data_IF_562820547598
#
_entry.id   IF_562820547598
#
_cell.length_a   1.000
_cell.length_b   1.000
_cell.length_c   1.000
_cell.angle_alpha   90.00
_cell.angle_beta   90.00
_cell.angle_gamma   90.00
#
_symmetry.space_group_name_H-M   'P 1'
#
loop_
_entity.id
_entity.type
_entity.pdbx_description
1 polymer ?
#
# COMPACT_ATOMS: atom_id res chain seq x y z
N UNK A 1 9.15 1.75 34.57
CA UNK A 1 10.19 2.58 35.11
C UNK A 1 9.99 3.70 35.39
N UNK A 2 10.52 4.42 36.55
CA UNK A 2 10.53 5.65 36.52
C UNK A 2 11.98 6.38 36.49
N UNK A 3 12.30 7.04 35.05
CA UNK A 3 13.13 7.39 34.53
C UNK A 3 14.28 7.79 35.16
N UNK A 4 15.55 7.86 35.06
CA UNK A 4 16.65 8.19 36.00
C UNK A 4 16.42 9.78 35.65
N UNK A 5 16.74 10.81 37.12
CA UNK A 5 17.13 12.43 36.99
C UNK A 5 17.05 12.98 35.56
N UNK A 6 18.40 12.24 35.76
CA UNK A 6 19.42 12.55 34.02
C UNK A 6 18.45 12.76 32.95
N UNK A 7 17.83 11.16 32.59
CA UNK A 7 17.38 11.14 31.40
C UNK A 7 15.98 12.12 31.26
N UNK A 8 15.20 12.33 32.80
CA UNK A 8 14.30 13.20 32.73
C UNK A 8 14.93 14.95 32.36
N UNK A 9 16.12 15.37 32.67
CA UNK A 9 16.73 16.42 32.27
C UNK A 9 17.04 16.74 30.93
N UNK A 10 17.90 15.96 30.58
CA UNK A 10 17.97 15.70 29.20
C UNK A 10 16.69 15.70 28.19
N UNK A 11 15.86 15.33 28.25
CA UNK A 11 14.67 15.49 27.40
C UNK A 11 14.15 17.00 27.93
N UNK A 12 14.35 18.00 28.83
CA UNK A 12 14.08 19.55 28.83
C UNK A 12 15.17 19.93 27.72
N UNK A 13 16.54 19.56 27.70
CA UNK A 13 17.33 20.38 26.69
C UNK A 13 16.63 20.44 25.62
N UNK A 14 17.21 21.57 24.45
CA UNK A 14 16.71 22.11 23.23
C UNK A 14 17.20 20.66 22.34
N UNK A 15 17.90 20.14 22.42
CA UNK A 15 18.91 19.55 21.60
C UNK A 15 19.29 18.51 22.47
N UNK A 16 19.51 16.56 21.95
CA UNK A 16 19.66 15.95 22.88
C UNK A 16 20.55 14.68 21.72
N UNK A 17 21.10 13.78 22.28
CA UNK A 17 21.71 12.94 21.42
C UNK A 17 21.03 11.34 22.33
N UNK A 18 21.06 10.47 21.46
CA UNK A 18 20.00 9.37 22.40
C UNK A 18 20.96 8.14 21.13
N UNK A 19 21.26 6.79 21.58
CA UNK A 19 21.53 5.58 20.75
C UNK A 19 20.08 5.39 20.85
N UNK A 20 19.91 4.50 19.09
CA UNK A 20 18.50 4.13 18.80
C UNK A 20 18.71 2.29 18.96
N UNK A 21 17.67 1.89 19.97
CA UNK A 21 17.58 0.41 20.09
C UNK A 21 16.30 -0.14 19.24
N UNK A 22 16.43 -1.32 19.37
CA UNK A 22 15.36 -2.07 18.32
C UNK A 22 15.26 -2.22 17.03
N UNK A 23 14.33 -2.98 16.70
CA UNK A 23 13.92 -3.00 15.14
C UNK A 23 12.71 -2.42 14.52
N UNK A 24 12.15 -1.76 15.30
CA UNK A 24 10.87 -1.33 14.44
C UNK A 24 10.67 -0.02 13.85
N UNK A 25 12.22 0.23 13.57
CA UNK A 25 12.14 1.54 12.73
C UNK A 25 13.11 1.33 11.06
N UNK A 26 13.04 -0.15 10.89
CA UNK A 26 14.14 -0.23 10.31
C UNK A 26 13.72 -0.76 8.41
N UNK A 27 14.08 -0.22 7.52
CA UNK A 27 15.61 -0.13 7.40
C UNK A 27 16.23 1.36 7.65
N UNK A 28 15.21 2.43 7.87
CA UNK A 28 15.34 3.52 7.93
C UNK A 28 16.44 4.19 9.21
N UNK A 29 16.14 3.81 10.67
CA UNK A 29 16.91 3.57 11.61
C UNK A 29 17.10 2.14 12.22
N UNK A 30 18.56 1.76 12.43
CA UNK A 30 18.82 0.68 12.64
C UNK A 30 19.87 0.74 14.34
N UNK A 31 19.66 -0.56 15.44
CA UNK A 31 20.15 -0.92 16.35
C UNK A 31 21.69 -0.39 15.97
N UNK A 32 21.83 0.62 17.11
CA UNK A 32 23.43 1.77 17.58
C UNK A 32 23.58 3.07 16.68
N UNK A 33 22.40 3.12 15.76
CA UNK A 33 22.85 4.34 15.35
C UNK A 33 22.60 5.64 16.46
N UNK A 34 23.56 6.78 15.96
CA UNK A 34 23.49 7.69 17.14
C UNK A 34 22.03 8.93 16.35
N UNK A 35 21.21 9.21 17.06
CA UNK A 35 19.66 9.94 16.71
C UNK A 35 20.54 11.76 17.51
N UNK A 36 20.82 12.52 16.66
CA UNK A 36 20.27 14.02 17.23
C UNK A 36 18.91 14.85 17.15
N UNK A 37 18.57 15.02 18.25
CA UNK A 37 17.01 15.16 18.17
C UNK A 37 17.08 16.84 18.71
N UNK A 38 16.22 17.27 18.56
CA UNK A 38 15.75 18.89 18.89
C UNK A 38 14.08 18.75 19.25
N UNK A 39 14.06 19.31 20.33
CA UNK A 39 12.44 19.50 20.70
C UNK A 39 11.77 20.52 19.85
N UNK A 40 10.36 20.14 20.08
CA UNK A 40 9.38 20.31 18.59
C UNK A 40 8.20 20.84 19.46
N UNK A 41 7.85 21.81 19.19
CA UNK A 41 6.06 21.77 19.04
C UNK A 41 4.75 21.24 18.39
N UNK A 42 4.04 20.71 19.01
CA UNK A 42 3.05 19.72 18.07
C UNK A 42 2.89 20.59 16.63
N UNK A 43 2.54 21.85 16.41
CA UNK A 43 2.36 22.71 15.30
C UNK A 43 3.24 22.45 14.18
N UNK A 44 5.09 22.27 14.52
CA UNK A 44 5.77 22.40 13.96
C UNK A 44 6.33 20.17 13.64
N UNK A 45 5.52 19.76 13.87
CA UNK A 45 5.86 18.19 13.99
C UNK A 45 4.67 18.03 12.46
N UNK A 46 5.46 17.17 11.34
CA UNK A 46 4.94 17.08 10.02
C UNK A 46 4.65 15.82 9.97
N UNK A 47 3.88 15.34 8.28
CA UNK A 47 3.58 13.72 8.26
C UNK A 47 5.25 13.73 7.73
N UNK A 48 5.64 12.44 7.67
CA UNK A 48 7.39 11.68 7.65
C UNK A 48 8.38 12.01 9.09
N UNK A 49 7.78 12.65 9.63
CA UNK A 49 8.71 13.01 10.40
C UNK A 49 9.16 11.78 11.47
N UNK A 50 10.49 11.92 12.18
CA UNK A 50 10.93 11.03 12.94
C UNK A 50 10.85 11.72 13.86
N UNK A 51 9.26 10.96 15.19
CA UNK A 51 9.10 11.73 16.33
C UNK A 51 10.01 10.97 17.49
N UNK A 52 9.95 11.51 18.66
CA UNK A 52 10.74 10.82 19.91
C UNK A 52 9.12 11.35 20.59
N UNK A 53 8.70 10.08 21.12
CA UNK A 53 7.48 10.83 22.37
C UNK A 53 7.38 9.19 23.02
N UNK A 54 6.73 9.59 24.70
CA UNK A 54 6.44 8.49 25.51
C UNK A 54 4.94 8.46 25.53
N UNK A 55 4.99 6.71 25.28
CA UNK A 55 3.96 5.70 25.09
C UNK A 55 3.52 5.08 26.20
N UNK A 56 2.61 4.68 26.66
CA UNK A 56 2.52 3.41 27.66
C UNK A 56 3.57 3.52 28.63
N UNK A 57 4.66 4.44 29.17
CA UNK A 57 5.62 4.43 30.04
C UNK A 57 6.87 4.18 29.40
N UNK A 58 7.03 4.41 27.98
CA UNK A 58 7.72 4.10 26.88
C UNK A 58 8.32 4.98 26.35
N UNK A 59 9.35 5.33 26.29
CA UNK A 59 10.30 6.14 24.78
C UNK A 59 10.43 5.49 23.73
N UNK A 60 9.96 5.93 22.52
CA UNK A 60 9.95 5.02 21.35
C UNK A 60 9.87 6.61 20.47
N UNK A 61 10.98 5.85 19.24
CA UNK A 61 11.14 7.18 18.13
C UNK A 61 10.17 6.04 16.52
N UNK A 62 9.36 6.59 16.44
CA UNK A 62 9.02 6.60 15.58
C UNK A 62 8.13 7.53 14.32
N UNK A 63 7.69 7.17 13.15
CA UNK A 63 7.25 8.09 11.91
C UNK A 63 5.89 8.79 12.30
N UNK A 64 5.87 9.99 12.08
CA UNK A 64 4.40 10.06 12.01
C UNK A 64 3.78 10.05 9.91
N UNK A 65 2.79 9.09 10.70
CA UNK A 65 2.12 9.00 9.81
C UNK A 65 0.40 9.50 9.51
N UNK A 66 -0.12 10.02 10.13
CA UNK A 66 -1.16 10.74 10.22
C UNK A 66 -0.81 12.11 11.20
N UNK A 67 -1.98 13.02 10.91
CA UNK A 67 -1.68 14.43 11.82
C UNK A 67 -3.06 15.05 11.76
N UNK A 68 -3.90 15.41 12.53
CA UNK A 68 -5.08 16.42 12.78
C UNK A 68 -4.66 17.25 13.67
N UNK A 69 -5.44 18.36 13.59
CA UNK A 69 -5.33 19.57 14.77
C UNK A 69 -5.48 18.93 16.21
N UNK A 70 -5.38 17.88 16.31
CA UNK A 70 -5.57 17.61 18.04
C UNK A 70 -4.51 16.39 17.99
N UNK A 71 -3.86 15.67 17.57
CA UNK A 71 -2.79 14.43 17.46
C UNK A 71 -2.46 14.28 16.54
N UNK A 72 -1.68 13.29 16.74
CA UNK A 72 -0.52 12.39 16.20
C UNK A 72 -0.88 11.26 15.77
N UNK A 73 -0.61 10.21 14.93
CA UNK A 73 -0.85 8.76 14.85
C UNK A 73 1.13 8.64 14.53
N UNK A 74 1.99 7.84 14.75
CA UNK A 74 2.66 7.42 14.60
C UNK A 74 3.06 6.19 14.31
N UNK A 75 3.84 5.37 13.19
CA UNK A 75 4.12 3.68 13.70
C UNK A 75 5.84 3.56 13.59
N UNK A 76 5.91 2.65 13.88
CA UNK A 76 7.54 1.87 13.35
C UNK A 76 7.45 1.64 11.97
N UNK A 77 8.36 1.76 11.17
CA UNK A 77 8.33 1.84 9.67
C UNK A 77 8.25 -0.14 9.38
N UNK A 78 8.83 -0.79 10.18
CA UNK A 78 8.86 -2.00 10.38
C UNK A 78 8.05 -2.89 11.10
N UNK A 79 6.68 -2.22 11.87
CA UNK A 79 5.66 -2.24 12.81
C UNK A 79 4.65 -2.58 11.79
N UNK A 80 3.53 -3.48 12.36
CA UNK A 80 2.47 -3.81 11.68
C UNK A 80 1.27 -2.61 12.32
N UNK A 81 1.47 -2.79 13.67
CA UNK A 81 0.13 -1.68 14.54
C UNK A 81 1.17 -0.37 14.80
N UNK A 82 0.28 0.19 14.42
CA UNK A 82 0.59 2.12 14.75
C UNK A 82 0.42 1.73 16.49
N UNK A 83 0.55 3.28 16.35
CA UNK A 83 1.09 3.52 18.43
C UNK A 83 -0.15 3.93 19.05
N UNK A 84 -1.48 4.38 17.87
CA UNK A 84 -2.55 4.96 18.43
C UNK A 84 -2.22 6.38 18.55
N UNK A 85 -3.58 7.22 18.98
CA UNK A 85 -3.50 8.59 19.08
C UNK A 85 -2.24 9.04 19.85
N UNK A 86 -1.13 9.93 19.57
CA UNK A 86 -0.32 10.53 20.27
C UNK A 86 -0.65 11.96 20.48
N UNK A 87 -0.82 12.50 21.53
CA UNK A 87 -1.05 14.04 21.72
C UNK A 87 0.23 15.31 22.46
N UNK A 88 -0.10 16.03 22.00
CA UNK A 88 0.85 17.43 22.21
C UNK A 88 1.89 16.97 23.22
N UNK A 89 1.55 16.61 24.68
CA UNK A 89 2.28 16.44 25.58
C UNK A 89 3.49 15.29 25.50
N UNK A 90 2.90 14.58 24.96
CA UNK A 90 3.89 13.16 24.46
C UNK A 90 4.73 13.03 23.50
N UNK A 91 4.91 14.08 23.03
CA UNK A 91 5.96 14.47 21.94
C UNK A 91 7.06 15.05 22.99
N UNK A 92 8.31 13.97 22.60
CA UNK A 92 9.35 15.13 22.99
C UNK A 92 10.59 15.28 22.05
N UNK A 93 10.44 14.75 21.21
CA UNK A 93 11.94 15.96 20.01
C UNK A 93 11.21 14.98 18.62
N UNK A 94 11.90 15.85 17.57
CA UNK A 94 12.02 15.31 16.32
C UNK A 94 13.18 14.82 15.85
N UNK A 95 14.32 13.83 15.49
CA UNK A 95 14.97 13.00 15.06
C UNK A 95 15.32 14.12 13.67
N UNK A 96 16.39 15.10 13.90
CA UNK A 96 16.76 15.92 12.41
C UNK A 96 18.33 15.17 11.79
N UNK A 97 18.82 14.14 12.59
CA UNK A 97 20.42 14.19 11.90
C UNK A 97 20.12 12.75 12.58
N UNK A 98 20.73 11.56 11.80
CA UNK A 98 21.36 10.22 12.21
C UNK A 98 22.51 10.18 11.88
N UNK A 99 23.70 9.86 12.90
CA UNK A 99 24.81 9.13 12.53
C UNK A 99 25.05 7.83 12.56
N UNK A 100 25.35 6.84 11.77
CA UNK A 100 25.82 5.18 11.42
C UNK A 100 27.17 5.15 10.60
N UNK A 101 28.04 3.94 11.87
CA UNK A 101 29.49 4.22 10.83
C UNK A 101 30.38 5.05 10.41
N UNK A 102 30.25 6.41 11.56
CA UNK A 102 30.38 7.78 10.76
C UNK A 102 30.55 8.89 10.53
N UNK A 103 29.01 7.97 9.60
CA UNK A 103 28.50 8.94 8.51
C UNK A 103 27.38 9.51 9.03
N UNK A 104 26.77 11.04 8.49
CA UNK A 104 26.22 11.60 9.41
C UNK A 104 25.21 11.97 7.97
N UNK A 105 23.84 11.52 8.13
CA UNK A 105 23.14 12.22 7.09
C UNK A 105 21.22 12.23 7.81
N UNK A 106 20.52 13.28 7.17
CA UNK A 106 19.28 13.14 7.10
C UNK A 106 18.60 11.85 7.18
N UNK A 107 17.89 11.51 7.52
CA UNK A 107 16.08 10.47 7.39
C UNK A 107 15.89 10.15 6.33
N UNK A 108 15.73 11.57 5.37
CA UNK A 108 15.06 11.92 3.94
C UNK A 108 15.91 11.45 3.07
N UNK A 109 17.24 11.94 2.93
CA UNK A 109 18.56 11.34 2.40
C UNK A 109 18.59 9.72 1.66
N UNK A 110 17.82 9.01 2.70
CA UNK A 110 17.73 7.39 1.89
C UNK A 110 17.26 7.66 0.86
N UNK A 111 15.48 7.78 1.32
CA UNK A 111 14.33 7.56 0.27
C UNK A 111 14.86 8.27 -0.86
N UNK A 112 15.52 9.70 -0.66
CA UNK A 112 15.86 10.18 -2.07
C UNK A 112 17.06 9.26 -2.74
N UNK A 113 17.70 8.85 -2.27
CA UNK A 113 19.05 8.27 -2.84
C UNK A 113 18.37 6.57 -3.49
N UNK A 114 17.16 5.74 -2.43
CA UNK A 114 16.26 4.64 -3.42
C UNK A 114 15.56 5.13 -4.00
N UNK A 115 15.19 6.42 -4.29
CA UNK A 115 14.11 7.07 -5.08
C UNK A 115 14.93 6.91 -6.40
N UNK A 116 15.89 7.66 -6.21
CA UNK A 116 16.72 8.09 -7.91
C UNK A 116 17.36 6.91 -8.47
N UNK A 117 17.70 6.04 -7.75
CA UNK A 117 18.13 4.75 -7.81
C UNK A 117 17.28 4.04 -8.80
N UNK A 118 15.83 4.05 -8.25
CA UNK A 118 14.66 3.52 -8.59
C UNK A 118 13.82 3.69 -9.94
N UNK A 119 13.97 5.21 -9.85
CA UNK A 119 13.27 6.01 -11.21
C UNK A 119 14.64 5.83 -12.07
N UNK A 120 15.44 5.85 -11.85
CA UNK A 120 16.35 5.36 -13.20
C UNK A 120 16.31 3.93 -14.21
N UNK A 121 16.12 2.71 -12.87
CA UNK A 121 15.64 1.57 -13.58
C UNK A 121 13.99 1.55 -14.33
N UNK A 122 13.34 2.36 -13.90
CA UNK A 122 12.15 2.51 -14.30
C UNK A 122 12.15 3.13 -15.89
N UNK A 123 12.77 4.18 -15.53
CA UNK A 123 13.54 4.96 -17.43
C UNK A 123 13.85 4.21 -18.07
N UNK A 124 14.86 3.15 -17.97
CA UNK A 124 15.81 2.14 -18.48
C UNK A 124 14.67 1.08 -19.08
N UNK A 125 13.43 0.57 -18.08
CA UNK A 125 13.00 -0.48 -18.72
C UNK A 125 11.45 0.15 -19.91
N UNK A 126 11.01 1.34 -19.49
CA UNK A 126 10.38 2.18 -19.94
C UNK A 126 10.67 2.29 -21.34
N UNK A 127 12.27 3.30 -21.61
CA UNK A 127 12.63 3.40 -23.29
C UNK A 127 13.08 1.95 -23.51
N UNK A 128 13.48 0.94 -23.26
CA UNK A 128 13.16 -0.27 -23.63
C UNK A 128 12.35 -1.14 -24.58
N UNK A 129 10.89 -1.12 -23.13
CA UNK A 129 9.06 -1.07 -23.64
C UNK A 129 9.16 -0.07 -24.88
N UNK A 130 8.98 1.24 -24.82
CA UNK A 130 9.17 1.26 -25.65
C UNK A 130 10.05 1.52 -27.46
N UNK A 131 10.92 0.94 -27.18
CA UNK A 131 11.46 0.70 -28.72
C UNK A 131 11.47 -0.33 -29.05
N UNK A 132 10.92 -1.56 -28.26
CA UNK A 132 10.33 -2.84 -28.64
C UNK A 132 8.76 -2.82 -28.68
N UNK A 133 8.14 -1.45 -28.82
CA UNK A 133 6.62 -1.03 -29.19
C UNK A 133 5.88 -2.38 -28.18
N UNK A 134 6.15 -2.16 -26.95
CA UNK A 134 5.71 -3.18 -26.11
C UNK A 134 4.10 -1.83 -25.26
N UNK A 135 3.50 -2.22 -25.04
CA UNK A 135 2.18 -1.01 -24.80
C UNK A 135 2.03 -1.38 -23.45
N UNK A 136 2.62 -0.52 -22.51
CA UNK A 136 2.16 -0.42 -21.12
C UNK A 136 1.57 0.68 -20.60
N UNK A 137 0.87 0.46 -19.04
CA UNK A 137 0.27 1.62 -18.48
C UNK A 137 1.00 1.55 -17.03
N UNK A 138 1.58 2.49 -16.41
CA UNK A 138 1.71 2.29 -14.57
C UNK A 138 0.59 2.74 -13.91
N UNK A 139 0.56 1.74 -13.20
CA UNK A 139 -1.00 1.48 -12.33
C UNK A 139 -0.30 2.46 -10.77
N UNK A 140 0.65 2.10 -10.33
CA UNK A 140 1.03 2.75 -9.15
C UNK A 140 2.48 2.54 -9.39
N UNK A 141 3.32 3.86 -8.08
CA UNK A 141 4.54 3.62 -8.06
C UNK A 141 5.08 4.99 -8.18
N UNK A 142 6.60 5.12 -8.03
CA UNK A 142 7.47 6.89 -7.77
C UNK A 142 6.63 7.59 -9.07
N UNK A 143 6.98 7.36 -10.65
CA UNK A 143 6.45 8.41 -11.12
C UNK A 143 5.31 8.82 -10.94
N UNK A 144 3.93 8.32 -10.81
CA UNK A 144 2.86 9.29 -10.01
C UNK A 144 2.77 9.86 -8.99
N UNK A 145 3.68 9.50 -8.02
CA UNK A 145 4.11 10.18 -6.64
C UNK A 145 4.86 10.99 -7.56
N UNK A 146 6.46 11.41 -8.10
CA UNK A 146 6.55 12.71 -8.23
C UNK A 146 5.25 13.26 -9.54
N UNK A 147 4.56 12.75 -10.05
CA UNK A 147 3.89 13.54 -10.98
C UNK A 147 2.73 14.75 -9.54
N UNK A 148 2.31 14.01 -9.16
CA UNK A 148 1.37 14.18 -8.15
C UNK A 148 1.57 14.71 -6.76
N UNK A 149 2.88 14.87 -6.07
CA UNK A 149 3.41 15.62 -4.93
C UNK A 149 3.98 16.53 -5.21
N UNK A 150 5.14 16.05 -6.60
CA UNK A 150 5.89 16.98 -6.74
C UNK A 150 7.43 16.97 -6.00
N UNK A 151 7.53 16.00 -4.78
CA UNK A 151 8.54 15.84 -4.21
C UNK A 151 9.21 14.88 -4.07
N UNK A 152 10.13 14.13 -3.48
CA UNK A 152 10.66 12.70 -3.53
C UNK A 152 9.43 12.07 -1.99
N UNK A 153 9.41 10.57 -2.20
CA UNK A 153 8.94 10.36 -1.00
C UNK A 153 9.54 9.97 0.22
N UNK A 154 8.65 10.44 1.18
CA UNK A 154 9.95 10.09 2.45
C UNK A 154 9.68 8.61 3.11
N UNK A 155 9.43 7.68 1.86
CA UNK A 155 9.62 6.18 2.12
C UNK A 155 10.02 5.52 1.28
N UNK A 156 10.21 4.32 1.14
CA UNK A 156 10.72 3.45 0.40
C UNK A 156 9.75 2.51 -0.58
N UNK A 157 9.90 3.36 -1.89
CA UNK A 157 9.43 2.84 -3.24
C UNK A 157 10.25 1.97 -3.90
N UNK A 158 9.88 0.68 -3.48
CA UNK A 158 10.16 -0.54 -4.37
C UNK A 158 9.33 -1.49 -4.73
N UNK A 159 7.83 -1.04 -5.50
CA UNK A 159 7.08 -1.56 -6.35
C UNK A 159 6.78 -0.32 -7.05
N UNK A 160 6.74 -1.17 -9.02
CA UNK A 160 6.08 -0.34 -9.69
C UNK A 160 5.42 -1.37 -10.52
N UNK A 161 4.12 -1.22 -10.47
CA UNK A 161 2.84 -1.75 -11.14
C UNK A 161 3.02 -1.30 -12.59
N UNK A 162 3.12 -2.09 -13.36
CA UNK A 162 2.71 -1.85 -14.76
C UNK A 162 1.72 -2.81 -15.35
N UNK A 163 0.72 -2.53 -15.79
CA UNK A 163 -0.14 -3.03 -16.59
C UNK A 163 0.29 -3.60 -18.17
N UNK A 164 0.53 -4.33 -18.86
CA UNK A 164 0.51 -4.64 -20.04
C UNK A 164 -0.10 -5.61 -20.90
N UNK A 165 -0.21 -5.37 -22.19
CA UNK A 165 -1.47 -6.31 -23.24
C UNK A 165 -0.83 -7.91 -22.68
N UNK A 166 -1.39 -8.78 -22.79
CA UNK A 166 -1.62 -10.66 -22.37
C UNK A 166 -0.58 -10.86 -23.50
N UNK A 167 -0.65 -10.27 -24.72
CA UNK A 167 0.37 -10.79 -26.07
C UNK A 167 1.79 -10.32 -25.76
N UNK A 168 1.82 -9.04 -24.61
CA UNK A 168 3.43 -9.17 -24.75
C UNK A 168 4.10 -9.73 -23.14
N UNK A 169 3.13 -10.76 -22.71
CA UNK A 169 4.23 -11.36 -21.50
C UNK A 169 5.77 -11.73 -22.07
N UNK A 170 5.88 -12.75 -23.54
CA UNK A 170 7.00 -13.18 -23.53
C UNK A 170 8.39 -12.09 -23.82
N UNK A 171 7.72 -11.49 -24.53
CA UNK A 171 8.35 -10.01 -24.91
C UNK A 171 9.02 -9.32 -23.69
N UNK A 172 7.87 -9.11 -22.66
CA UNK A 172 8.12 -8.53 -21.16
C UNK A 172 9.42 -9.36 -20.52
N UNK A 173 9.26 -10.76 -20.41
CA UNK A 173 9.64 -11.83 -19.68
C UNK A 173 11.57 -11.80 -20.01
N UNK A 174 11.24 -11.67 -21.53
CA UNK A 174 12.69 -11.34 -22.31
C UNK A 174 13.27 -10.10 -22.08
N UNK A 175 12.89 -9.29 -21.85
CA UNK A 175 13.62 -7.94 -20.95
C UNK A 175 13.91 -7.98 -19.82
N UNK A 176 13.46 -7.98 -18.91
CA UNK A 176 13.92 -8.38 -17.75
C UNK A 176 14.76 -9.61 -17.42
N UNK A 177 14.93 -10.55 -18.09
CA UNK A 177 15.65 -11.49 -17.93
C UNK A 177 16.96 -10.56 -18.48
N UNK A 178 17.16 -10.33 -19.50
CA UNK A 178 18.33 -9.63 -20.50
C UNK A 178 18.82 -8.79 -19.43
N UNK A 179 17.86 -8.12 -18.71
CA UNK A 179 18.38 -6.84 -17.61
C UNK A 179 18.77 -7.45 -16.35
N UNK A 180 18.88 -8.67 -16.18
CA UNK A 180 19.53 -9.52 -15.00
C UNK A 180 18.55 -9.26 -14.24
N UNK A 181 17.16 -9.21 -13.88
CA UNK A 181 16.36 -9.11 -13.46
C UNK A 181 15.49 -10.84 -12.79
N UNK A 182 15.40 -11.08 -11.38
CA UNK A 182 15.32 -12.33 -11.26
C UNK A 182 13.98 -12.44 -11.04
N UNK A 183 12.80 -13.60 -12.21
CA UNK A 183 11.15 -13.63 -11.44
C UNK A 183 11.17 -14.15 -10.00
N UNK A 184 10.63 -13.62 -9.25
CA UNK A 184 9.90 -14.19 -7.64
C UNK A 184 9.02 -15.31 -8.57
N UNK A 185 8.81 -16.08 -7.44
CA UNK A 185 7.93 -17.58 -7.15
C UNK A 185 6.39 -16.50 -6.44
N UNK A 186 5.76 -16.52 -6.85
CA UNK A 186 4.35 -15.61 -6.67
C UNK A 186 3.62 -16.79 -5.66
N UNK A 187 3.50 -17.89 -6.30
CA UNK A 187 2.84 -18.77 -5.57
C UNK A 187 2.81 -19.31 -3.94
N UNK A 188 1.82 -19.82 -3.48
CA UNK A 188 2.57 -20.31 -1.56
C UNK A 188 2.53 -21.82 -1.82
N UNK A 189 2.38 -22.67 -2.37
CA UNK A 189 2.25 -23.55 -2.74
C UNK A 189 2.40 -24.29 -4.10
N UNK A 190 3.18 -25.33 -4.69
CA UNK A 190 3.21 -25.71 -6.02
C UNK A 190 1.84 -26.22 -6.50
N UNK A 191 0.63 -26.30 -5.58
CA UNK A 191 -0.29 -27.15 -5.65
C UNK A 191 -1.41 -25.51 -5.56
N UNK A 192 -1.08 -24.46 -5.57
CA UNK A 192 -2.07 -23.46 -5.78
C UNK A 192 -1.79 -22.88 -7.28
N UNK A 193 -0.49 -23.38 -7.38
CA UNK A 193 0.00 -22.77 -9.24
C UNK A 193 -0.78 -23.74 -9.94
N UNK A 194 -0.90 -25.27 -9.59
CA UNK A 194 -1.51 -26.06 -10.53
C UNK A 194 -2.96 -25.52 -10.60
N UNK A 195 -3.78 -25.29 -9.95
CA UNK A 195 -4.79 -24.85 -9.00
C UNK A 195 -5.48 -23.41 -10.07
N UNK A 196 -4.48 -22.50 -10.04
CA UNK A 196 -4.67 -21.26 -10.30
C UNK A 196 -4.70 -21.23 -12.46
N UNK A 197 -5.96 -21.13 -12.65
CA UNK A 197 -6.47 -21.41 -14.09
C UNK A 197 -5.84 -19.96 -15.04
N UNK A 198 -5.59 -19.06 -14.34
CA UNK A 198 -5.36 -17.86 -15.05
C UNK A 198 -4.51 -17.25 -14.29
N UNK A 199 -2.85 -16.67 -15.03
CA UNK A 199 -2.18 -15.59 -14.10
C UNK A 199 -2.64 -14.09 -14.57
N UNK A 200 -2.62 -13.71 -13.27
CA UNK A 200 -3.09 -12.30 -13.17
C UNK A 200 -1.95 -11.38 -12.90
N UNK A 201 -0.83 -11.94 -12.65
CA UNK A 201 0.55 -10.69 -12.57
C UNK A 201 1.70 -11.57 -12.31
N UNK A 202 2.94 -11.24 -12.95
CA UNK A 202 4.32 -11.53 -12.41
C UNK A 202 5.03 -10.38 -11.99
N UNK A 203 6.35 -10.54 -10.79
CA UNK A 203 6.71 -9.78 -10.09
C UNK A 203 7.91 -10.59 -10.93
N UNK A 204 9.21 -9.14 -10.90
CA UNK A 204 10.30 -9.27 -11.36
C UNK A 204 11.51 -8.52 -10.28
N UNK A 205 12.08 -8.88 -9.55
CA UNK A 205 13.09 -8.39 -8.65
C UNK A 205 14.72 -8.17 -9.18
N UNK A 206 15.28 -7.14 -8.42
CA UNK A 206 16.98 -7.02 -8.08
C UNK A 206 17.13 -5.94 -7.76
N UNK A 207 18.38 -6.13 -6.97
CA UNK A 207 19.23 -5.41 -6.06
C UNK A 207 20.24 -4.22 -7.11
N UNK A 208 20.12 -3.33 -6.46
CA UNK A 208 20.93 -2.09 -6.58
C UNK A 208 21.05 -0.97 -5.97
N UNK A 209 22.31 -1.45 -5.56
CA UNK A 209 23.42 -0.46 -4.31
C UNK A 209 22.44 -0.65 -3.46
N UNK A 210 22.20 -1.92 -2.84
CA UNK A 210 21.47 -2.85 -1.79
C UNK A 210 19.81 -2.44 -1.24
N UNK A 211 19.60 -1.57 -2.52
CA UNK A 211 17.66 -1.58 -3.00
C UNK A 211 17.19 -2.18 -3.01
N UNK A 212 15.87 -2.91 -3.23
CA UNK A 212 15.58 -3.67 -3.70
C UNK A 212 14.43 -3.12 -4.48
N UNK A 213 14.72 -3.50 -5.58
CA UNK A 213 14.16 -2.66 -7.02
C UNK A 213 13.00 -4.00 -7.97
N UNK A 214 11.90 -3.50 -7.08
CA UNK A 214 10.36 -4.69 -7.49
C UNK A 214 9.38 -3.75 -9.16
N UNK A 215 9.33 -5.05 -9.84
CA UNK A 215 8.62 -4.59 -10.99
C UNK A 215 7.28 -5.54 -10.99
N UNK A 216 5.99 -5.00 -10.81
CA UNK A 216 4.53 -6.27 -10.85
C UNK A 216 4.36 -5.86 -12.22
N UNK A 217 4.33 -6.68 -13.01
CA UNK A 217 4.24 -6.55 -14.27
C UNK A 217 2.90 -7.56 -14.23
N UNK A 218 1.32 -6.54 -14.03
CA UNK A 218 -0.65 -6.88 -14.62
C UNK A 218 -0.54 -7.45 -15.82
N UNK A 219 -1.82 -8.44 -15.97
CA UNK A 219 -2.15 -8.57 -16.92
C UNK A 219 -3.32 -8.05 -17.04
N UNK A 220 -4.01 -7.91 -16.08
CA UNK A 220 -5.30 -6.55 -15.51
C UNK A 220 -5.29 -5.97 -14.79
N UNK A 221 -6.11 -5.62 -14.32
CA UNK A 221 -6.44 -4.48 -13.15
C UNK A 221 -6.31 -5.14 -11.33
N UNK A 222 -5.78 -5.94 -10.87
CA UNK A 222 -5.71 -6.75 -9.71
C UNK A 222 -6.24 -6.01 -8.78
N UNK A 223 -7.66 -6.38 -8.57
CA UNK A 223 -8.12 -6.24 -6.96
C UNK A 223 -8.74 -7.30 -6.66
N UNK A 224 -9.11 -8.22 -6.59
CA UNK A 224 -9.45 -9.16 -6.17
C UNK A 224 -8.25 -10.10 -5.39
N UNK A 225 -8.00 -11.22 -5.71
CA UNK A 225 -7.41 -12.50 -5.36
C UNK A 225 -6.54 -13.31 -6.21
N UNK A 226 -4.91 -12.75 -6.22
CA UNK A 226 -4.22 -12.72 -7.41
C UNK A 226 -4.09 -14.57 -7.12
N UNK A 227 -4.33 -15.36 -5.88
CA UNK A 227 -3.48 -16.40 -5.47
C UNK A 227 -4.70 -17.48 -6.06
N UNK A 228 -6.13 -17.18 -6.86
CA UNK A 228 -7.14 -17.89 -6.78
C UNK A 228 -6.83 -17.81 -8.43
N UNK A 229 -7.07 -17.05 -9.04
CA UNK A 229 -7.10 -17.09 -10.76
C UNK A 229 -8.48 -16.15 -10.51
N UNK A 230 -9.45 -16.96 -11.68
CA UNK A 230 -10.85 -16.06 -11.84
C UNK A 230 -11.68 -16.15 -10.78
N UNK A 231 -12.83 -15.90 -10.45
CA UNK A 231 -13.43 -15.74 -9.45
C UNK A 231 -14.86 -15.25 -9.47
N UNK A 232 -15.51 -15.70 -10.91
CA UNK A 232 -16.79 -15.76 -11.44
C UNK A 232 -17.61 -15.57 -11.13
N UNK A 233 -17.71 -16.55 -9.71
CA UNK A 233 -18.82 -16.82 -8.90
C UNK A 233 -19.15 -15.45 -7.96
N UNK A 234 -18.11 -14.60 -8.12
CA UNK A 234 -17.70 -13.31 -7.10
C UNK A 234 -17.76 -12.21 -8.23
N UNK A 235 -16.96 -12.00 -8.66
CA UNK A 235 -17.18 -10.87 -9.78
C UNK A 235 -17.13 -11.21 -11.59
N UNK A 236 -17.30 -11.27 -12.54
CA UNK A 236 -17.96 -11.67 -13.64
C UNK A 236 -16.30 -11.14 -14.17
N UNK A 237 -15.03 -11.82 -14.47
CA UNK A 237 -13.73 -12.15 -15.67
C UNK A 237 -14.20 -11.06 -16.64
N UNK A 238 -15.59 -10.47 -17.40
CA UNK A 238 -15.36 -10.42 -18.95
C UNK A 238 -15.21 -8.77 -18.11
N UNK A 239 -16.16 -8.50 -17.39
CA UNK A 239 -15.93 -7.30 -16.91
C UNK A 239 -14.37 -6.94 -16.48
N UNK A 240 -13.32 -7.15 -15.87
CA UNK A 240 -11.79 -7.47 -16.01
C UNK A 240 -11.44 -7.39 -17.21
N UNK A 241 -11.75 -8.06 -18.04
CA UNK A 241 -10.99 -7.99 -19.49
C UNK A 241 -11.41 -6.68 -20.07
N UNK A 242 -12.64 -6.74 -20.25
CA UNK A 242 -12.92 -5.01 -21.06
C UNK A 242 -12.44 -3.63 -20.39
N UNK A 243 -12.32 -3.86 -18.79
CA UNK A 243 -11.51 -2.43 -18.30
C UNK A 243 -10.29 -2.78 -18.72
N UNK A 244 -9.29 -4.06 -19.03
CA UNK A 244 -8.29 -4.25 -19.15
C UNK A 244 -7.93 -3.46 -20.26
N UNK A 245 -8.85 -3.82 -21.39
CA UNK A 245 -8.79 -3.59 -23.16
C UNK A 245 -9.13 -1.53 -23.05
N UNK A 246 -9.73 -0.98 -22.23
CA UNK A 246 -10.52 0.41 -22.28
C UNK A 246 -9.02 0.94 -21.13
N UNK A 247 -8.68 0.60 -20.53
CA UNK A 247 -7.45 1.43 -19.54
C UNK A 247 -6.22 1.42 -20.65
N UNK A 248 -5.69 0.57 -21.43
CA UNK A 248 -4.55 0.09 -22.43
C UNK A 248 -4.89 0.80 -23.73
N UNK A 249 -5.96 1.51 -23.71
CA UNK A 249 -6.24 2.36 -25.11
C UNK A 249 -6.39 3.50 -24.28
N UNK A 250 -7.18 4.11 -23.05
CA UNK A 250 -7.49 5.43 -23.31
C UNK A 250 -6.06 6.01 -22.09
N UNK A 251 -5.31 5.33 -22.35
CA UNK A 251 -3.81 5.58 -21.14
C UNK A 251 -3.81 7.52 -21.35
N UNK A 252 -3.19 8.05 -20.01
CA UNK A 252 -2.97 9.27 -20.21
C UNK A 252 -1.36 9.23 -20.19
N UNK A 253 -0.35 10.23 -21.05
CA UNK A 253 0.78 10.69 -21.39
C UNK A 253 0.93 11.56 -20.41
N UNK A 254 1.80 11.32 -18.97
CA UNK A 254 2.48 12.69 -18.34
C UNK A 254 3.84 12.61 -18.52
N UNK A 255 4.39 13.94 -17.83
CA UNK A 255 6.14 14.31 -17.88
C UNK A 255 6.15 14.48 -16.82
N UNK A 256 7.37 13.81 -16.22
CA UNK A 256 8.29 13.54 -14.89
C UNK A 256 9.34 13.73 -15.02
N UNK A 257 10.41 14.87 -14.90
CA UNK A 257 10.68 15.74 -14.67
C UNK A 257 11.46 15.88 -16.25
N UNK A 258 12.34 14.89 -17.20
CA UNK A 258 12.45 15.00 -18.92
C UNK A 258 11.59 13.61 -19.38
N UNK A 259 10.89 13.09 -18.62
CA UNK A 259 10.45 11.62 -19.39
C UNK A 259 8.58 11.61 -19.25
N UNK A 260 8.81 11.18 -20.32
CA UNK A 260 7.45 10.55 -20.59
C UNK A 260 7.05 9.53 -19.73
N UNK A 261 5.91 9.31 -19.46
CA UNK A 261 5.37 7.97 -18.68
C UNK A 261 3.78 8.39 -19.39
N UNK A 262 3.37 6.53 -19.57
CA UNK A 262 2.22 6.57 -19.66
C UNK A 262 1.35 5.72 -18.27
N UNK A 263 0.00 6.87 -17.67
CA UNK A 263 -0.52 6.01 -17.11
C UNK A 263 -1.73 6.34 -17.18
N UNK A 264 -2.40 5.34 -15.89
CA UNK A 264 -4.28 5.39 -16.51
C UNK A 264 -4.87 7.29 -16.51
N UNK A 265 -5.83 7.39 -17.02
CA UNK A 265 -6.06 8.48 -17.57
C UNK A 265 -7.07 8.97 -15.63
N UNK A 266 -7.27 10.08 -15.83
CA UNK A 266 -7.94 10.74 -14.26
C UNK A 266 -9.34 10.00 -13.72
N UNK A 267 -10.04 9.58 -14.41
CA UNK A 267 -11.01 8.55 -14.31
C UNK A 267 -10.60 7.34 -14.10
N UNK A 268 -10.13 6.36 -14.49
CA UNK A 268 -9.45 5.51 -14.45
C UNK A 268 -8.47 4.98 -13.08
N UNK A 269 -7.63 6.07 -12.98
CA UNK A 269 -6.55 6.09 -11.76
C UNK A 269 -7.51 6.62 -10.44
N UNK A 270 -8.28 7.02 -10.23
CA UNK A 270 -9.17 7.39 -8.94
C UNK A 270 -9.72 5.94 -8.58
N UNK A 271 -10.74 5.24 -9.97
CA UNK A 271 -11.50 3.79 -9.74
C UNK A 271 -9.82 2.76 -9.69
N UNK A 272 -8.94 2.57 -10.10
CA UNK A 272 -7.73 2.07 -9.56
C UNK A 272 -7.12 1.90 -8.41
N UNK A 273 -6.83 3.25 -7.87
CA UNK A 273 -6.48 3.39 -6.39
C UNK A 273 -7.68 2.95 -5.63
N UNK A 274 -8.67 3.33 -5.07
CA UNK A 274 -9.88 3.08 -4.69
C UNK A 274 -9.94 1.16 -4.68
N UNK A 275 -9.67 0.43 -5.72
CA UNK A 275 -9.96 -0.71 -5.86
C UNK A 275 -8.23 -1.07 -5.26
N UNK A 276 -7.33 -0.98 -5.47
CA UNK A 276 -5.99 -1.21 -4.27
C UNK A 276 -6.18 -1.15 -3.21
N UNK A 277 -6.60 0.09 -2.81
CA UNK A 277 -6.78 0.27 -1.48
C UNK A 277 -7.84 -0.92 -0.74
N UNK A 278 -8.74 -1.07 -1.60
CA UNK A 278 -10.46 -1.95 -1.31
C UNK A 278 -9.44 -3.42 -0.93
N UNK A 279 -8.17 -4.14 -1.82
CA UNK A 279 -6.88 -4.87 -2.17
C UNK A 279 -6.46 -5.17 -0.99
N UNK A 280 -6.06 -3.84 -0.37
CA UNK A 280 -5.43 -3.99 0.83
C UNK A 280 -6.12 -3.99 2.08
N UNK A 281 -7.47 -4.48 1.88
CA UNK A 281 -8.40 -4.22 3.21
C UNK A 281 -8.73 -2.65 3.92
N UNK A 282 -8.48 -1.53 2.60
CA UNK A 282 -8.67 -0.30 3.43
C UNK A 282 -8.10 -0.32 4.69
N UNK A 283 -6.69 -0.64 4.20
CA UNK A 283 -5.73 -0.42 5.52
C UNK A 283 -4.31 0.74 4.76
N UNK A 284 -3.64 0.92 5.41
CA UNK A 284 -2.26 2.10 5.17
C UNK A 284 -3.05 3.22 4.58
N UNK A 285 -3.00 4.10 5.41
CA UNK A 285 -3.34 5.60 5.27
C UNK A 285 -2.78 6.20 4.43
N UNK A 286 -1.30 6.07 4.33
CA UNK A 286 -0.35 6.85 2.97
C UNK A 286 -1.35 6.48 1.95
N UNK A 287 -1.83 5.49 1.41
CA UNK A 287 -2.53 4.85 -0.43
C UNK A 287 -3.99 5.83 0.29
N UNK A 288 -4.93 6.28 0.95
CA UNK A 288 -5.76 6.88 1.07
C UNK A 288 -5.23 8.58 1.03
N UNK A 289 -4.13 9.09 1.87
CA UNK A 289 -3.80 10.29 1.67
C UNK A 289 -3.11 10.33 -0.19
N UNK A 290 -2.39 9.46 -0.64
CA UNK A 290 -2.08 9.74 -2.08
C UNK A 290 -3.45 10.08 -3.22
N UNK A 291 -4.42 8.85 -2.82
CA UNK A 291 -5.75 8.99 -3.62
C UNK A 291 -6.32 10.73 -3.25
N UNK A 292 -6.46 10.81 -1.68
CA UNK A 292 -6.62 12.39 -1.74
C UNK A 292 -6.02 13.57 -2.43
N UNK A 293 -4.45 13.51 -2.58
CA UNK A 293 -4.06 14.34 -3.57
C UNK A 293 -4.55 14.04 -5.36
N UNK A 294 -4.60 13.06 -5.16
CA UNK A 294 -4.66 12.97 -6.60
C UNK A 294 -6.24 13.07 -7.17
N UNK A 295 -7.21 13.15 -6.37
CA UNK A 295 -9.02 13.50 -6.54
C UNK A 295 -8.40 15.07 -6.48
N UNK A 296 -8.08 15.96 -5.49
CA UNK A 296 -7.71 17.12 -5.63
C UNK A 296 -6.98 18.06 -6.34
N UNK A 297 -6.31 16.92 -6.94
CA UNK A 297 -5.53 17.51 -8.26
C UNK A 297 -5.87 17.05 -9.86
N UNK A 298 -6.44 16.03 -9.71
CA UNK A 298 -7.54 15.81 -10.77
C UNK A 298 -8.82 16.84 -11.36
N UNK A 299 -9.27 17.16 -9.99
CA UNK A 299 -10.42 18.33 -10.17
C UNK A 299 -11.45 17.91 -10.04
N UNK A 300 -11.92 16.46 -9.58
CA UNK A 300 -12.76 15.50 -9.53
C UNK A 300 -13.68 16.80 -8.36
N UNK A 301 -13.32 17.41 -7.42
CA UNK A 301 -13.91 17.61 -5.99
C UNK A 301 -14.87 18.81 -7.01
N UNK A 302 -14.62 19.10 -8.22
CA UNK A 302 -15.13 20.81 -8.96
C UNK A 302 -15.59 20.74 -10.03
N UNK A 303 -15.21 19.71 -11.09
CA UNK A 303 -15.69 18.86 -12.45
C UNK A 303 -16.79 18.08 -12.23
N UNK A 304 -18.05 18.73 -12.29
CA UNK A 304 -19.11 17.78 -12.64
C UNK A 304 -18.98 16.89 -13.61
N UNK A 305 -18.51 17.15 -14.77
CA UNK A 305 -18.30 16.24 -16.02
C UNK A 305 -17.59 15.31 -15.69
N UNK A 306 -16.11 15.32 -15.02
CA UNK A 306 -15.37 14.05 -14.58
C UNK A 306 -15.88 13.24 -13.32
N UNK A 307 -16.85 13.59 -12.30
CA UNK A 307 -17.64 13.26 -11.41
C UNK A 307 -18.39 12.28 -11.71
N UNK A 308 -19.20 12.68 -13.18
CA UNK A 308 -20.64 11.81 -13.97
C UNK A 308 -19.59 10.86 -14.54
N UNK A 309 -18.64 11.00 -14.94
CA UNK A 309 -17.80 9.76 -16.33
C UNK A 309 -17.53 8.74 -15.20
N UNK A 310 -16.67 9.40 -13.82
CA UNK A 310 -16.57 8.02 -12.65
C UNK A 310 -17.70 7.65 -12.25
N UNK A 311 -18.84 8.47 -12.36
CA UNK A 311 -20.21 7.67 -11.77
C UNK A 311 -20.73 6.41 -12.57
N UNK A 312 -20.45 6.71 -13.98
CA UNK A 312 -21.03 5.72 -15.14
C UNK A 312 -19.94 4.64 -15.25
N UNK A 313 -18.41 4.91 -15.23
CA UNK A 313 -17.30 4.01 -14.75
C UNK A 313 -18.08 2.83 -13.57
N UNK A 314 -17.63 3.73 -12.56
CA UNK A 314 -17.97 2.82 -11.75
C UNK A 314 -19.15 1.68 -11.71
N UNK A 315 -20.76 2.44 -12.14
CA UNK A 315 -21.68 1.58 -12.25
C UNK A 315 -21.78 0.88 -13.38
N UNK A 316 -20.82 1.22 -14.30
CA UNK A 316 -20.46 0.29 -15.98
C UNK A 316 -20.17 -1.35 -15.04
N UNK A 317 -18.96 -1.16 -14.91
CA UNK A 317 -18.36 -2.47 -13.81
C UNK A 317 -18.66 -2.47 -12.51
N UNK A 318 -19.93 -2.22 -12.08
CA UNK A 318 -20.43 -2.88 -10.67
C UNK A 318 -19.45 -2.65 -9.60
N UNK A 319 -18.84 -1.73 -9.96
CA UNK A 319 -17.65 -1.83 -8.41
C UNK A 319 -18.04 -1.17 -7.20
N UNK A 320 -18.85 -0.04 -7.60
CA UNK A 320 -19.88 0.39 -6.27
C UNK A 320 -19.65 0.05 -4.59
N UNK A 321 -19.97 -1.15 -4.99
CA UNK A 321 -19.92 -2.23 -3.44
C UNK A 321 -18.49 -1.77 -2.46
N UNK A 322 -17.00 -1.90 -3.52
CA UNK A 322 -15.64 -1.78 -3.41
C UNK A 322 -15.70 -0.23 -3.01
N UNK A 323 -15.63 0.47 -4.03
CA UNK A 323 -15.07 1.66 -3.59
C UNK A 323 -15.78 2.75 -2.91
N UNK A 324 -17.15 2.58 -2.94
CA UNK A 324 -18.15 3.64 -2.04
C UNK A 324 -17.41 3.58 -0.22
N UNK A 325 -16.80 2.70 0.14
CA UNK A 325 -16.24 2.81 1.05
C UNK A 325 -15.21 3.46 1.18
N UNK A 326 -14.57 3.05 0.50
CA UNK A 326 -13.24 4.57 0.61
C UNK A 326 -13.23 5.58 0.36
N UNK A 327 -14.71 6.39 -0.62
CA UNK A 327 -14.94 7.79 -0.37
C UNK A 327 -15.31 8.16 1.10
N UNK A 328 -15.82 7.30 1.64
CA UNK A 328 -16.45 7.56 3.18
C UNK A 328 -15.33 7.24 4.02
N UNK A 329 -14.27 6.78 3.86
CA UNK A 329 -12.73 7.06 4.17
C UNK A 329 -11.54 8.34 3.98
N UNK A 330 -11.99 8.54 2.74
CA UNK A 330 -11.51 10.00 2.02
C UNK A 330 -12.05 10.98 2.49
N UNK A 331 -13.44 11.30 2.92
CA UNK A 331 -13.96 12.14 3.78
C UNK A 331 -13.67 12.50 5.13
N UNK A 332 -13.87 11.20 5.77
CA UNK A 332 -13.39 10.98 7.49
C UNK A 332 -12.32 11.46 7.63
N UNK A 333 -11.11 10.66 6.87
CA UNK A 333 -9.47 10.95 7.58
C UNK A 333 -9.25 12.52 6.65
N UNK A 334 -9.23 12.68 5.67
CA UNK A 334 -9.07 13.68 4.77
C UNK A 334 -9.85 14.93 4.29
N UNK A 335 -10.76 14.95 4.71
CA UNK A 335 -11.96 15.88 4.07
C UNK A 335 -12.03 16.32 2.51
N UNK A 336 -12.07 15.02 2.06
CA UNK A 336 -11.88 15.30 0.66
C UNK A 336 -12.63 15.10 -0.20
N UNK A 337 -12.76 16.43 -0.93
CA UNK A 337 -13.54 17.48 -1.93
C UNK A 337 -14.42 16.50 -2.82
N UNK A 338 -15.91 16.30 -2.90
CA UNK A 338 -16.84 15.31 -3.58
C UNK A 338 -17.55 16.20 -4.39
N UNK A 339 -18.62 16.17 -5.27
CA UNK A 339 -19.31 17.20 -5.89
C UNK A 339 -20.78 16.70 -4.99
N UNK A 340 -21.79 17.55 -5.13
CA UNK A 340 -23.03 16.93 -4.13
C UNK A 340 -23.19 16.18 -4.97
N UNK A 341 -23.98 15.00 -3.91
CA UNK A 341 -25.03 13.71 -5.22
C UNK A 341 -23.87 12.77 -5.19
N UNK A 342 -22.46 13.05 -5.25
CA UNK A 342 -21.54 11.79 -5.75
C UNK A 342 -21.93 10.75 -4.83
N UNK A 343 -21.16 10.70 -4.32
CA UNK A 343 -21.84 9.75 -2.62
C UNK A 343 -23.32 9.16 -3.16
N UNK A 344 -24.28 9.88 -3.31
CA UNK A 344 -25.90 9.20 -3.50
C UNK A 344 -25.74 8.50 -4.18
N UNK A 345 -25.07 8.64 -5.61
CA UNK A 345 -24.87 8.68 -6.85
C UNK A 345 -24.20 6.62 -6.85
N UNK A 346 -23.51 6.81 -6.16
CA UNK A 346 -22.52 5.44 -5.98
C UNK A 346 -22.64 4.64 -4.48
N UNK A 347 -23.72 4.77 -4.16
CA UNK A 347 -24.40 4.37 -2.55
C UNK A 347 -24.86 2.82 -3.30
N UNK A 348 -24.32 1.87 -2.21
CA UNK A 348 -24.70 0.45 -2.33
C UNK A 348 -26.38 0.06 -1.67
N UNK A 349 -26.78 -0.68 -1.99
CA UNK A 349 -28.35 -0.95 -1.58
C UNK A 349 -28.25 -2.39 -0.24
N UNK A 350 -28.75 -2.27 0.21
CA UNK A 350 -29.27 -3.46 1.36
C UNK A 350 -27.85 -4.06 1.93
N UNK A 351 -27.45 -5.63 2.21
CA UNK A 351 -26.78 -5.32 3.05
C UNK A 351 -25.63 -5.21 2.99
N UNK A 352 -24.89 -5.01 1.60
CA UNK A 352 -23.61 -4.29 1.12
C UNK A 352 -23.61 -2.67 2.10
N UNK A 353 -24.13 -2.12 2.24
CA UNK A 353 -24.01 -0.86 2.95
C UNK A 353 -24.40 -1.37 4.16
N UNK A 354 -24.91 -2.22 5.18
CA UNK A 354 -24.85 -2.73 6.36
C UNK A 354 -24.01 -3.49 6.58
N UNK A 355 -22.88 -4.09 5.46
CA UNK A 355 -22.28 -4.63 6.41
C UNK A 355 -20.47 -3.50 6.01
N UNK A 356 -20.70 -2.21 4.72
CA UNK A 356 -19.96 -1.22 4.78
C UNK A 356 -19.53 -0.45 6.41
N UNK A 357 -20.91 -0.36 7.27
CA UNK A 357 -20.95 0.29 8.32
C UNK A 357 -20.79 -0.01 9.27
N UNK A 358 -21.18 -1.15 9.08
CA UNK A 358 -20.95 -2.53 10.38
C UNK A 358 -19.34 -2.88 10.85
N UNK A 359 -18.76 -3.51 9.35
CA UNK A 359 -17.16 -4.13 9.35
C UNK A 359 -15.89 -3.05 8.75
N UNK A 360 -16.79 -2.08 7.94
CA UNK A 360 -15.16 -1.74 7.08
C UNK A 360 -15.22 -0.37 8.04
N UNK A 361 -15.98 0.22 8.31
CA UNK A 361 -15.89 1.74 8.73
C UNK A 361 -15.34 1.95 10.07
N UNK A 362 -15.41 0.63 10.69
CA UNK A 362 -14.46 0.21 12.19
C UNK A 362 -13.30 -0.05 11.62
N UNK A 363 -12.49 -0.44 10.91
CA UNK A 363 -11.13 -0.71 10.15
C UNK A 363 -9.95 0.31 11.13
N UNK A 364 -9.36 0.32 11.19
CA UNK A 364 -7.75 1.02 11.85
C UNK A 364 -7.31 0.95 10.44
N UNK A 365 -7.42 2.06 9.75
CA UNK A 365 -6.58 2.52 8.46
C UNK A 365 -5.22 2.26 8.83
N UNK A 366 -4.75 2.86 10.22
CA UNK A 366 -3.73 3.24 10.43
C UNK A 366 -2.20 2.08 10.52
N UNK A 367 -3.17 0.31 10.57
CA UNK A 367 -2.72 -0.37 10.93
C UNK A 367 -2.29 -1.70 9.66
N UNK A 368 -1.38 -2.41 9.33
CA UNK A 368 -1.22 -3.34 8.74
C UNK A 368 -1.84 -4.91 9.36
N UNK A 369 -1.58 -5.87 8.26
CA UNK A 369 -2.34 -7.16 8.48
C UNK A 369 -0.86 -8.36 8.63
N UNK A 370 -1.19 -9.51 9.24
CA UNK A 370 -0.69 -10.14 8.39
C UNK A 370 -0.78 -11.19 7.17
N UNK A 371 0.16 -11.45 6.76
CA UNK A 371 -0.14 -12.03 4.99
C UNK A 371 -1.59 -13.33 5.29
N UNK A 372 -1.80 -13.96 6.07
CA UNK A 372 -3.01 -14.61 6.40
C UNK A 372 -4.20 -14.27 5.92
N UNK A 373 -4.09 -13.18 7.42
CA UNK A 373 -5.11 -11.88 8.35
C UNK A 373 -5.54 -11.18 6.92
N UNK A 374 -4.84 -11.03 5.84
CA UNK A 374 -5.14 -9.92 4.93
C UNK A 374 -5.73 -11.00 4.02
N UNK A 375 -5.42 -12.31 3.36
CA UNK A 375 -5.71 -12.91 2.41
C UNK A 375 -7.47 -13.72 3.26
N UNK A 376 -7.68 -14.25 4.24
CA UNK A 376 -9.26 -13.89 4.83
C UNK A 376 -9.98 -12.87 4.84
N UNK A 377 -9.22 -11.83 5.51
CA UNK A 377 -10.34 -10.33 5.47
C UNK A 377 -10.64 -10.02 3.54
N UNK A 378 -9.70 -10.09 2.89
CA UNK A 378 -9.82 -9.78 1.59
C UNK A 378 -10.55 -10.62 0.94
N UNK A 379 -10.96 -11.99 1.34
CA UNK A 379 -11.99 -13.17 1.18
C UNK A 379 -13.27 -12.81 1.36
N UNK A 380 -13.07 -12.23 2.29
CA UNK A 380 -14.28 -11.84 3.40
C UNK A 380 -15.15 -10.54 2.48
N UNK A 381 -14.18 -9.73 2.60
CA UNK A 381 -14.89 -8.53 2.00
C UNK A 381 -15.33 -8.61 0.30
N UNK A 382 -14.28 -9.47 -0.68
CA UNK A 382 -15.14 -10.12 -1.85
C UNK A 382 -16.23 -10.53 -2.06
N UNK A 383 -16.66 -11.64 -1.09
CA UNK A 383 -18.08 -12.10 -1.02
C UNK A 383 -18.77 -11.52 -0.42
N UNK A 384 -18.59 -10.20 0.15
CA UNK A 384 -19.68 -9.66 1.05
C UNK A 384 -20.23 -8.24 0.37
N UNK A 385 -18.86 -7.81 -0.70
CA UNK A 385 -19.33 -6.77 -1.36
C UNK A 385 -19.41 -7.30 -2.94
N UNK A 386 -19.25 -8.15 -3.13
CA UNK A 386 -19.60 -8.91 -4.55
C UNK A 386 -21.17 -8.43 -4.66
N UNK A 387 -20.53 -8.28 -6.18
CA UNK A 387 -22.62 -7.39 -6.77
C UNK A 387 -22.84 -9.00 -7.17
N UNK A 388 -22.17 -9.99 -7.39
CA UNK A 388 -23.24 -11.20 -7.59
C UNK A 388 -23.92 -11.79 -6.67
N UNK A 389 -25.33 -12.39 -6.93
CA UNK A 389 -26.60 -12.76 -6.61
C UNK A 389 -25.86 -13.69 -5.17
N UNK A 390 -26.46 -13.90 -4.20
CA UNK A 390 -26.02 -15.07 -3.20
C UNK A 390 -26.12 -16.30 -3.45
N UNK A 391 -26.78 -16.64 -4.71
CA UNK A 391 -27.17 -17.73 -4.97
C UNK A 391 -26.09 -18.31 -5.74
N UNK A 392 -25.32 -17.71 -6.68
CA UNK A 392 -23.93 -17.65 -7.43
C UNK A 392 -22.67 -17.61 -6.45
N UNK A 393 -22.84 -16.69 -5.50
CA UNK A 393 -21.76 -16.43 -4.21
C UNK A 393 -21.20 -17.57 -3.81
N UNK A 394 -22.19 -18.64 -3.49
CA UNK A 394 -21.84 -19.76 -2.84
C UNK A 394 -21.42 -20.99 -3.46
N UNK A 395 -21.43 -20.86 -4.70
CA UNK A 395 -20.64 -21.50 -5.75
C UNK A 395 -19.40 -21.58 -5.68
N UNK A 396 -18.77 -20.17 -5.44
CA UNK A 396 -17.57 -19.96 -5.22
C UNK A 396 -16.49 -21.16 -3.89
N UNK A 397 -17.04 -21.64 -3.42
CA UNK A 397 -17.09 -23.00 -2.54
C UNK A 397 -17.10 -24.11 -3.17
N UNK A 398 -17.19 -24.16 -3.79
CA UNK A 398 -16.84 -25.72 -5.19
C UNK A 398 -15.19 -25.15 -6.39
N UNK A 399 -15.13 -24.09 -6.06
CA UNK A 399 -13.58 -23.82 -6.66
C UNK A 399 -12.50 -24.47 -6.40
N UNK A 400 -11.88 -25.47 -6.74
CA UNK A 400 -11.21 -26.12 -6.02
C UNK A 400 -9.81 -25.42 -5.45
N UNK A 401 -9.55 -24.26 -6.05
CA UNK A 401 -8.31 -23.18 -5.49
C UNK A 401 -8.82 -22.71 -4.59
N UNK A 402 -10.24 -22.65 -4.41
CA UNK A 402 -10.44 -21.47 -2.94
C UNK A 402 -10.81 -22.71 -1.54
N UNK A 403 -11.08 -23.61 -1.96
CA UNK A 403 -11.07 -25.12 -0.89
C UNK A 403 -9.43 -25.15 -1.06
N UNK A 404 -9.15 -25.87 -1.69
CA UNK A 404 -7.44 -25.85 -1.49
C UNK A 404 -6.85 -24.82 -0.47
N UNK A 405 -7.31 -23.36 -1.21
CA UNK A 405 -6.68 -22.31 0.11
C UNK A 405 -7.29 -22.36 1.53
N UNK A 406 -8.82 -22.55 1.72
CA UNK A 406 -9.18 -22.72 3.16
C UNK A 406 -8.64 -23.81 3.59
N UNK A 407 -8.23 -25.17 3.37
CA UNK A 407 -7.69 -25.95 3.56
C UNK A 407 -6.13 -25.73 4.56
N UNK A 408 -5.61 -25.13 3.58
CA UNK A 408 -4.19 -24.72 3.53
C UNK A 408 -4.10 -23.39 4.47
N UNK A 409 -4.99 -22.78 4.21
CA UNK A 409 -5.16 -21.55 5.64
C UNK A 409 -5.48 -22.62 7.40
N UNK A 410 -5.85 -23.37 7.65
CA UNK A 410 -6.22 -24.13 8.52
C UNK A 410 -5.17 -24.78 9.38
N UNK A 411 -4.40 -25.79 7.67
CA UNK A 411 -3.01 -26.81 8.42
C UNK A 411 -2.11 -25.68 8.39
N UNK A 412 -2.00 -24.55 7.76
CA UNK A 412 -1.21 -22.90 8.93
C UNK A 412 -1.29 -22.51 9.82
N UNK A 413 -2.22 -22.63 10.54
CA UNK A 413 -3.35 -22.06 11.55
C UNK A 413 -2.83 -22.80 12.52
N UNK A 414 -3.33 -24.48 12.26
CA UNK A 414 -2.79 -25.56 13.30
C UNK A 414 -1.65 -26.12 13.41
N UNK A 415 -0.75 -26.03 12.26
CA UNK A 415 0.43 -26.03 12.49
C UNK A 415 1.61 -24.59 13.11
N UNK A 416 0.98 -23.79 13.16
CA UNK A 416 1.69 -22.50 13.70
C UNK A 416 1.35 -22.43 15.65
N UNK A 417 -0.21 -23.39 15.67
CA UNK A 417 -0.57 -23.48 17.31
C UNK A 417 0.61 -24.54 17.87
N UNK A 418 0.68 -25.95 17.25
CA UNK A 418 1.77 -26.80 17.57
C UNK A 418 3.28 -26.33 17.39
N UNK A 419 3.64 -25.51 17.13
CA UNK A 419 4.91 -25.28 16.98
C UNK A 419 5.31 -24.29 17.91
N UNK A 420 4.18 -23.60 18.60
CA UNK A 420 4.10 -23.06 19.74
C UNK A 420 4.37 -23.20 20.82
N UNK A 421 3.26 -24.45 21.09
CA UNK A 421 3.13 -25.08 22.08
C UNK A 421 4.53 -25.99 22.83
N UNK A 422 4.92 -26.54 21.48
CA UNK A 422 5.82 -27.55 21.70
C UNK A 422 7.27 -27.22 21.33
N UNK A 423 7.89 -26.03 21.20
CA UNK A 423 8.91 -25.33 21.29
C UNK A 423 9.62 -25.16 22.31
N UNK A 424 11.24 -25.86 22.25
CA UNK A 424 11.75 -25.59 23.23
C UNK A 424 12.35 -24.36 23.78
N UNK A 425 12.40 -23.90 25.08
CA UNK A 425 12.20 -22.44 25.89
C UNK A 425 13.67 -21.83 25.11
N UNK A 426 14.84 -22.37 24.80
CA UNK A 426 15.71 -21.82 24.03
C UNK A 426 15.52 -20.58 22.93
N UNK A 427 14.60 -21.39 21.99
CA UNK A 427 14.11 -20.56 20.80
C UNK A 427 12.94 -19.29 20.34
N UNK A 428 12.19 -19.02 21.81
CA UNK A 428 11.43 -17.97 21.69
C UNK A 428 11.89 -16.47 21.64
N UNK A 429 13.18 -16.56 21.32
CA UNK A 429 13.85 -15.19 21.51
C UNK A 429 13.96 -14.53 19.83
N UNK A 430 14.30 -15.63 18.45
CA UNK A 430 14.76 -14.74 17.79
C UNK A 430 13.77 -14.21 16.35
N UNK A 431 12.67 -14.90 16.91
CA UNK A 431 11.84 -14.49 15.98
C UNK A 431 10.51 -13.56 16.12
N UNK A 432 10.68 -11.90 16.91
CA UNK A 432 9.98 -10.97 16.58
C UNK A 432 9.89 -9.70 16.02
#
# INVERSE_FOLDING_TARGET
MRFSENIAKLFKANQFILKAEGMSMLPILKPGDVLFLRRIKFRQAKINDLIMLMKGGKVITHRVIYKNTDHLITKGDNNQKSDGKVYPHQIIGKVYQVKRNGYYFNPEDINLLQSSHYYQEITKIKNIFSSKKIIFVILKGLPLHLYFEKKHPSRIYADCDLLIDRNSTEKVERVFKVLNYTKAKSEFSSIHKLLKDKPTEFSFYKKVNDFPVVFDIHLEPVFLMNQLGKLDELYPQGMIDEMTGEILTTKKAIIVESEKFSILNSQFLILYLCLHFFHHNFRGVHRLEFLDKVIRKTGLGSDLKDAQGLTLLIRHYRVENFVYPVFLMLIKYFDTPLPRGFLSSIKPKGDKLKYTKKNIMKINVFDDETRIQAGINRFKNIFFLSPEPIYNKVFVFINPAVTYSIFWVVYKKIRSYFAVTFAPSSLARARK
#
